data_IF_823312792477
#
_entry.id   IF_823312792477
#
_cell.length_a   1.000
_cell.length_b   1.000
_cell.length_c   1.000
_cell.angle_alpha   90.00
_cell.angle_beta   90.00
_cell.angle_gamma   90.00
#
_symmetry.space_group_name_H-M   'P 1'
#
loop_
_entity.id
_entity.type
_entity.pdbx_description
1 polymer ?
#
# COMPACT_ATOMS: atom_id res chain seq x y z
N UNK A 1 30.71 -27.76 -16.70
CA UNK A 1 30.60 -26.37 -16.56
C UNK A 1 29.65 -25.43 -17.55
N UNK A 2 28.61 -24.85 -16.27
CA UNK A 2 27.94 -23.96 -17.05
C UNK A 2 28.17 -22.49 -16.79
N UNK A 3 28.44 -21.50 -17.32
CA UNK A 3 29.27 -20.46 -16.74
C UNK A 3 28.43 -19.30 -16.08
N UNK A 4 28.66 -18.98 -14.62
CA UNK A 4 28.18 -17.78 -13.73
C UNK A 4 28.29 -16.21 -14.67
N UNK A 5 27.05 -15.64 -14.61
CA UNK A 5 27.56 -14.77 -15.54
C UNK A 5 26.73 -13.66 -13.67
N UNK A 6 27.78 -13.19 -13.25
CA UNK A 6 27.72 -12.12 -12.22
C UNK A 6 27.97 -10.65 -12.80
N UNK A 7 26.90 -10.23 -12.38
CA UNK A 7 26.36 -8.60 -13.23
C UNK A 7 26.66 -7.65 -11.41
N UNK A 8 27.89 -7.06 -11.64
CA UNK A 8 28.28 -6.50 -10.81
C UNK A 8 27.32 -4.81 -11.28
N UNK A 9 26.66 -4.56 -10.58
CA UNK A 9 26.14 -2.78 -10.72
C UNK A 9 27.33 -1.95 -10.13
N UNK A 10 27.65 -1.22 -11.06
CA UNK A 10 29.03 -0.18 -10.66
C UNK A 10 27.78 1.18 -10.01
N UNK A 11 28.06 1.50 -8.94
CA UNK A 11 27.57 2.68 -8.32
C UNK A 11 28.81 3.93 -8.29
N UNK A 12 27.78 4.64 -9.21
CA UNK A 12 28.85 5.85 -9.47
C UNK A 12 28.61 7.06 -8.74
N UNK A 13 29.68 7.07 -7.61
CA UNK A 13 30.00 8.50 -6.31
C UNK A 13 30.34 9.31 -7.52
N UNK A 14 29.17 10.03 -7.31
CA UNK A 14 29.93 11.72 -8.07
C UNK A 14 30.82 12.29 -6.86
N UNK A 15 31.78 12.25 -6.42
CA UNK A 15 32.30 13.20 -5.64
C UNK A 15 32.45 14.74 -6.32
N UNK A 16 31.97 15.70 -6.26
CA UNK A 16 32.18 16.75 -6.66
C UNK A 16 33.60 17.60 -5.83
N UNK A 17 34.64 17.48 -7.03
CA UNK A 17 35.82 18.06 -6.37
C UNK A 17 35.42 19.94 -6.03
N UNK A 18 35.25 20.58 -5.40
CA UNK A 18 35.10 22.04 -4.71
C UNK A 18 36.57 22.25 -5.64
N UNK A 19 36.57 23.63 -6.34
CA UNK A 19 37.80 24.06 -6.63
C UNK A 19 37.35 25.38 -6.02
N UNK A 20 38.47 26.08 -4.73
CA UNK A 20 38.60 27.29 -3.76
C UNK A 20 38.42 28.20 -5.48
N UNK A 21 37.46 28.74 -5.34
CA UNK A 21 37.57 30.31 -5.84
C UNK A 21 37.44 31.59 -5.03
N UNK A 22 38.26 32.13 -4.67
CA UNK A 22 37.93 33.55 -3.95
C UNK A 22 37.37 34.79 -4.50
N UNK A 23 36.41 34.10 -4.45
CA UNK A 23 35.38 35.33 -5.02
C UNK A 23 33.87 36.00 -4.63
N UNK A 24 33.85 37.11 -4.29
CA UNK A 24 32.85 37.77 -3.15
C UNK A 24 31.42 36.56 -3.63
N UNK A 25 31.21 36.72 -1.83
CA UNK A 25 29.76 35.61 -1.80
C UNK A 25 28.76 36.16 -1.24
N UNK A 26 28.17 36.74 -2.75
CA UNK A 26 27.11 36.91 -2.34
C UNK A 26 26.50 35.39 -2.17
N UNK A 27 26.05 35.39 -0.81
CA UNK A 27 24.94 34.17 -0.39
C UNK A 27 23.47 33.63 -1.63
N UNK A 28 24.27 32.95 -2.21
CA UNK A 28 22.68 32.49 -3.03
C UNK A 28 21.91 31.69 -1.82
N UNK A 29 21.13 32.56 -1.45
CA UNK A 29 19.97 31.30 -0.63
C UNK A 29 19.62 30.24 -1.39
N UNK A 30 20.01 29.18 -1.47
CA UNK A 30 19.55 27.73 -1.75
C UNK A 30 17.86 27.89 -1.30
N UNK A 31 17.33 27.99 -2.27
CA UNK A 31 16.11 27.83 -2.75
C UNK A 31 16.04 26.87 -2.71
N UNK A 32 14.66 25.55 -1.31
CA UNK A 32 14.99 24.03 -1.54
C UNK A 32 14.10 24.00 -3.47
N UNK A 33 14.33 22.77 -4.11
CA UNK A 33 13.87 22.29 -4.94
C UNK A 33 12.48 22.30 -4.78
N UNK A 34 10.99 22.41 -5.46
CA UNK A 34 9.90 22.06 -5.07
C UNK A 34 9.91 20.54 -5.60
N UNK A 35 9.16 19.89 -4.90
CA UNK A 35 9.36 17.93 -4.93
C UNK A 35 8.09 17.59 -6.63
N UNK A 36 8.86 16.72 -7.34
CA UNK A 36 7.61 16.78 -7.87
C UNK A 36 6.70 15.55 -7.77
N UNK A 37 5.51 15.75 -8.18
CA UNK A 37 4.46 14.40 -7.64
C UNK A 37 4.87 13.35 -7.01
N UNK A 38 5.64 12.69 -7.99
CA UNK A 38 6.43 11.55 -7.78
C UNK A 38 7.17 11.26 -6.26
N UNK A 39 7.81 12.22 -6.00
CA UNK A 39 8.73 12.04 -5.20
C UNK A 39 7.72 13.06 -3.85
N UNK A 40 6.76 13.73 -4.19
CA UNK A 40 5.81 13.97 -2.79
C UNK A 40 4.87 12.67 -2.69
N UNK A 41 4.87 11.73 -3.04
CA UNK A 41 4.20 10.24 -2.92
C UNK A 41 5.20 9.51 -2.12
N UNK A 42 6.70 10.35 -2.54
CA UNK A 42 7.34 8.64 -2.08
C UNK A 42 7.93 9.35 -0.20
N UNK A 43 7.46 10.84 -0.61
CA UNK A 43 7.51 11.28 1.10
C UNK A 43 6.65 11.13 1.98
N UNK A 44 5.09 11.07 1.17
CA UNK A 44 4.33 10.76 1.92
C UNK A 44 3.98 8.88 2.61
N UNK A 45 4.85 8.27 1.65
CA UNK A 45 4.68 6.88 2.04
C UNK A 45 5.94 6.96 3.28
N UNK A 46 6.82 7.06 3.12
CA UNK A 46 7.80 7.54 4.46
C UNK A 46 7.67 8.16 5.55
N UNK A 47 6.29 9.15 5.62
CA UNK A 47 5.73 9.92 6.69
C UNK A 47 5.01 8.65 6.88
N UNK A 48 4.01 7.94 6.60
CA UNK A 48 3.30 6.74 7.01
C UNK A 48 3.93 5.50 7.67
N UNK A 49 5.17 5.44 7.11
CA UNK A 49 5.69 4.15 7.40
C UNK A 49 6.58 4.29 8.95
N UNK A 50 6.97 5.36 8.86
CA UNK A 50 7.51 6.11 10.33
C UNK A 50 6.03 6.11 11.60
N UNK A 51 5.13 6.74 11.07
CA UNK A 51 3.98 6.78 11.86
C UNK A 51 3.67 5.47 12.51
N UNK A 52 3.32 4.63 11.67
CA UNK A 52 3.02 3.22 11.57
C UNK A 52 4.32 2.53 12.66
N UNK A 53 5.69 2.86 12.51
CA UNK A 53 6.74 2.12 13.25
C UNK A 53 6.11 2.90 14.62
N UNK A 54 6.25 3.77 14.62
CA UNK A 54 5.96 4.47 16.34
C UNK A 54 5.28 4.07 16.91
N UNK A 55 4.12 4.07 16.09
CA UNK A 55 2.83 3.23 16.78
C UNK A 55 3.12 2.07 17.48
N UNK A 56 3.83 1.32 16.65
CA UNK A 56 4.20 -0.14 16.55
C UNK A 56 5.06 -0.41 18.08
N UNK A 57 6.16 0.47 18.12
CA UNK A 57 7.77 0.61 19.25
C UNK A 57 6.87 1.40 20.15
N UNK A 58 5.63 2.09 20.59
CA UNK A 58 4.77 2.60 21.75
C UNK A 58 4.32 1.78 22.43
N UNK A 59 4.22 0.52 21.63
CA UNK A 59 3.38 -0.64 21.99
C UNK A 59 4.25 -2.08 22.01
N UNK A 60 5.80 -1.53 22.66
CA UNK A 60 6.89 -2.48 22.56
C UNK A 60 7.24 -3.54 21.46
N UNK A 61 6.43 -3.04 20.36
CA UNK A 61 7.24 -3.85 19.38
C UNK A 61 8.16 -3.79 18.23
N UNK A 62 9.25 -4.59 18.33
CA UNK A 62 10.50 -4.15 17.83
C UNK A 62 10.88 -4.32 16.09
N UNK A 63 10.51 -2.44 15.60
CA UNK A 63 10.91 -2.90 13.90
C UNK A 63 12.02 -2.74 13.07
N UNK A 64 12.25 -3.52 12.81
CA UNK A 64 13.68 -3.27 11.61
C UNK A 64 13.57 -1.55 10.68
N UNK A 65 14.35 -0.98 9.55
CA UNK A 65 13.72 -0.40 8.44
C UNK A 65 12.92 -0.06 8.12
N UNK A 66 12.00 0.60 7.94
CA UNK A 66 11.04 0.92 6.74
C UNK A 66 10.89 0.55 5.89
N UNK A 67 9.90 0.46 4.94
CA UNK A 67 9.95 0.04 3.32
C UNK A 67 10.62 0.48 1.93
N UNK A 68 11.17 0.77 1.81
CA UNK A 68 11.90 1.41 0.13
C UNK A 68 10.49 2.13 -0.35
N UNK A 69 9.97 2.89 -1.13
CA UNK A 69 8.73 3.23 -1.64
C UNK A 69 9.31 3.04 -3.35
N UNK A 70 9.28 2.83 -3.98
CA UNK A 70 9.59 2.77 -5.42
C UNK A 70 8.12 3.27 -6.21
N UNK A 71 8.04 4.24 -6.64
CA UNK A 71 6.50 4.67 -7.67
C UNK A 71 6.73 4.34 -8.96
N UNK A 72 5.80 3.27 -9.31
CA UNK A 72 6.66 2.91 -10.89
C UNK A 72 4.93 1.97 -11.30
N UNK A 73 4.59 1.94 -12.35
CA UNK A 73 3.62 1.21 -12.99
C UNK A 73 4.15 0.38 -13.66
N UNK A 74 5.02 -0.23 -13.93
CA UNK A 74 5.74 -0.78 -15.02
C UNK A 74 5.58 -2.40 -14.81
N UNK A 75 5.05 -2.68 -13.45
CA UNK A 75 4.26 -4.05 -12.94
C UNK A 75 3.35 -4.79 -13.43
N UNK A 76 2.83 -6.00 -13.49
CA UNK A 76 1.71 -6.35 -13.58
C UNK A 76 0.70 -6.66 -12.49
N UNK A 77 1.13 -6.07 -11.48
CA UNK A 77 0.54 -5.97 -9.98
C UNK A 77 0.40 -4.05 -9.81
N UNK A 78 -0.83 -3.89 -9.44
CA UNK A 78 -1.11 -2.30 -9.43
C UNK A 78 0.13 -1.88 -7.89
N UNK A 79 -0.58 -2.35 -6.76
CA UNK A 79 0.44 -2.24 -5.69
C UNK A 79 0.88 -3.69 -5.00
N UNK A 80 2.03 -2.84 -4.53
CA UNK A 80 2.20 -4.34 -3.27
C UNK A 80 3.78 -4.07 -2.27
N UNK A 81 3.93 -4.55 -1.48
CA UNK A 81 4.66 -5.05 -0.70
C UNK A 81 5.70 -6.08 -1.00
N UNK A 82 7.06 -5.85 -1.01
CA UNK A 82 8.44 -7.13 -1.42
C UNK A 82 8.62 -7.50 -0.24
N UNK A 83 8.74 -8.37 0.45
CA UNK A 83 9.23 -8.23 1.93
C UNK A 83 10.45 -8.90 1.60
N UNK A 84 10.67 -9.60 0.57
CA UNK A 84 12.40 -9.88 0.17
C UNK A 84 13.24 -8.80 0.12
N UNK A 85 12.87 -7.38 -0.34
CA UNK A 85 13.86 -6.26 -0.72
C UNK A 85 13.12 -5.25 0.25
N UNK A 86 11.80 -5.47 1.38
CA UNK A 86 11.74 -4.49 2.09
C UNK A 86 10.75 -3.07 1.04
N UNK A 87 10.14 -3.47 0.23
CA UNK A 87 10.05 -2.21 0.04
C UNK A 87 8.78 -2.27 -0.75
N UNK A 88 8.10 -1.18 -0.81
CA UNK A 88 6.36 -1.05 -1.46
C UNK A 88 6.64 -0.09 -2.56
N UNK A 89 5.91 -1.30 -3.83
CA UNK A 89 5.82 -0.24 -4.86
C UNK A 89 4.57 0.12 -5.11
N UNK A 90 4.41 1.43 -5.89
CA UNK A 90 3.11 2.45 -5.61
C UNK A 90 3.20 2.87 -7.47
N UNK A 91 2.09 2.25 -7.66
CA UNK A 91 1.64 2.67 -9.08
C UNK A 91 1.21 4.43 -9.35
N UNK A 92 1.72 4.74 -10.10
CA UNK A 92 1.26 6.13 -11.06
C UNK A 92 0.04 5.91 -12.24
N UNK A 93 -0.49 6.98 -11.62
CA UNK A 93 -1.69 7.20 -12.59
C UNK A 93 -1.34 7.45 -14.23
N UNK A 94 -0.49 8.32 -14.76
CA UNK A 94 -0.12 8.75 -15.95
C UNK A 94 0.80 7.57 -16.74
N UNK A 95 1.25 6.18 -15.84
CA UNK A 95 2.01 4.85 -16.15
C UNK A 95 0.74 3.82 -16.25
N UNK A 96 -0.18 3.82 -16.11
CA UNK A 96 -1.21 3.04 -16.27
C UNK A 96 -1.53 2.20 -17.58
N UNK A 97 -1.63 1.26 -18.39
CA UNK A 97 -1.99 0.68 -19.31
C UNK A 97 -2.73 0.78 -19.82
N UNK A 98 -3.22 1.28 -20.82
CA UNK A 98 -4.79 1.22 -21.51
C UNK A 98 -5.59 -0.08 -20.95
N UNK A 99 -5.58 -0.80 -20.97
CA UNK A 99 -6.72 -1.85 -20.53
C UNK A 99 -6.80 -1.52 -18.84
N UNK A 100 -5.49 -1.27 -17.72
CA UNK A 100 -5.98 -1.09 -16.91
C UNK A 100 -6.64 0.40 -16.61
N UNK A 101 -6.71 1.28 -17.51
CA UNK A 101 -7.49 2.94 -17.64
C UNK A 101 -8.96 2.28 -17.37
N UNK A 102 -9.24 1.02 -17.99
CA UNK A 102 -10.26 0.92 -18.66
C UNK A 102 -10.84 0.12 -17.30
N UNK A 103 -10.54 -0.85 -16.35
CA UNK A 103 -10.62 -1.38 -15.40
C UNK A 103 -10.73 0.07 -14.60
N UNK A 104 -10.31 0.89 -14.39
CA UNK A 104 -9.96 1.70 -13.21
C UNK A 104 -11.26 2.97 -13.57
N UNK A 105 -11.85 3.21 -15.13
CA UNK A 105 -12.98 3.95 -15.34
C UNK A 105 -14.40 3.43 -15.04
N UNK A 106 -14.44 1.58 -15.08
CA UNK A 106 -14.65 1.29 -14.45
C UNK A 106 -14.92 1.23 -13.04
N UNK A 107 -14.38 0.67 -12.38
CA UNK A 107 -14.78 0.93 -10.54
C UNK A 107 -15.02 2.19 -10.42
N UNK A 108 -14.39 3.24 -10.91
CA UNK A 108 -14.57 4.89 -11.01
C UNK A 108 -16.05 5.29 -11.19
N UNK A 109 -16.66 4.46 -12.42
CA UNK A 109 -18.15 5.01 -12.75
C UNK A 109 -18.90 4.41 -11.87
N UNK A 110 -18.97 2.86 -11.30
CA UNK A 110 -19.11 2.25 -10.20
C UNK A 110 -19.49 2.87 -9.19
N UNK A 111 -17.94 3.64 -8.72
CA UNK A 111 -18.35 4.47 -7.24
C UNK A 111 -18.87 5.84 -7.20
N UNK A 112 -18.87 6.28 -8.50
CA UNK A 112 -19.37 7.63 -8.75
C UNK A 112 -18.47 8.51 -8.34
N UNK A 113 -17.26 9.05 -8.91
CA UNK A 113 -15.73 9.43 -8.90
C UNK A 113 -15.36 9.61 -9.84
N UNK A 114 -14.41 10.82 -10.30
CA UNK A 114 -13.81 10.40 -11.75
C UNK A 114 -12.83 9.53 -11.23
N UNK A 115 -12.14 9.15 -12.49
CA UNK A 115 -11.08 7.78 -12.60
C UNK A 115 -9.88 8.49 -11.93
N UNK A 116 -9.18 9.88 -11.99
CA UNK A 116 -8.08 9.83 -11.43
C UNK A 116 -8.45 9.78 -9.87
N UNK A 117 -9.60 10.92 -9.04
CA UNK A 117 -9.55 10.72 -8.03
C UNK A 117 -10.08 9.43 -7.39
N UNK A 118 -10.40 7.88 -8.08
CA UNK A 118 -10.85 6.73 -7.67
C UNK A 118 -9.49 6.16 -8.15
N UNK A 119 -8.47 6.26 -8.15
CA UNK A 119 -7.11 6.13 -8.41
C UNK A 119 -6.05 6.87 -7.14
N UNK A 120 -6.28 7.78 -6.76
CA UNK A 120 -5.48 8.64 -5.75
C UNK A 120 -6.35 7.77 -4.62
N UNK A 121 -7.33 7.73 -4.49
CA UNK A 121 -8.05 7.87 -3.40
C UNK A 121 -7.70 6.38 -2.93
N UNK A 122 -7.83 4.76 -3.35
CA UNK A 122 -7.84 3.95 -3.41
C UNK A 122 -6.31 3.64 -3.35
N UNK A 123 -5.55 4.12 -4.35
CA UNK A 123 -4.13 3.57 -5.26
C UNK A 123 -3.16 4.21 -4.54
N UNK A 124 -3.39 5.94 -4.37
CA UNK A 124 -2.26 6.64 -4.03
C UNK A 124 -2.26 6.91 -2.25
N UNK A 125 -3.63 6.32 -1.42
CA UNK A 125 -3.81 6.57 -0.12
C UNK A 125 -4.26 5.24 0.77
N UNK A 126 -5.63 4.49 0.30
CA UNK A 126 -5.85 3.91 1.09
C UNK A 126 -5.06 2.29 1.27
N UNK A 127 -5.04 1.74 -0.04
CA UNK A 127 -4.07 0.69 -0.03
C UNK A 127 -2.53 0.80 -0.15
N UNK A 128 -2.09 2.02 -0.54
CA UNK A 128 -0.88 2.32 0.31
C UNK A 128 -0.94 2.15 1.47
N UNK A 129 -1.65 2.56 2.30
CA UNK A 129 -1.18 2.46 3.78
C UNK A 129 -1.29 0.69 3.96
N UNK A 130 -2.16 0.33 3.40
CA UNK A 130 -2.41 -1.33 3.12
C UNK A 130 -1.22 -2.21 2.86
N UNK A 131 -0.08 -1.85 2.40
CA UNK A 131 1.27 -2.30 1.64
C UNK A 131 2.33 -2.07 2.71
N UNK A 132 2.21 -0.80 3.86
CA UNK A 132 2.15 -0.88 4.98
C UNK A 132 1.98 -1.66 6.34
N UNK A 133 0.94 -1.90 6.29
CA UNK A 133 0.15 -2.86 7.11
C UNK A 133 0.75 -4.43 6.81
N UNK A 134 0.68 -4.16 5.67
CA UNK A 134 1.70 -5.90 5.07
C UNK A 134 3.34 -5.86 6.34
N UNK A 135 4.35 -4.25 5.64
CA UNK A 135 5.40 -4.48 6.44
C UNK A 135 5.45 -4.81 8.09
N UNK A 136 4.06 -4.13 8.58
CA UNK A 136 3.71 -3.95 10.38
C UNK A 136 3.54 -5.92 10.59
N UNK A 137 3.06 -6.40 9.43
CA UNK A 137 2.46 -7.67 9.96
C UNK A 137 3.89 -8.63 9.75
N UNK A 138 4.61 -8.22 9.02
CA UNK A 138 5.94 -8.74 9.07
C UNK A 138 7.13 -8.13 10.17
N UNK A 139 7.07 -7.14 10.92
CA UNK A 139 7.70 -6.93 12.28
C UNK A 139 7.22 -7.50 13.49
N UNK A 140 5.56 -7.60 13.86
CA UNK A 140 5.01 -8.11 14.62
C UNK A 140 5.27 -9.20 14.88
N UNK A 141 6.08 -9.88 16.43
CA UNK A 141 6.26 -10.59 16.74
C UNK A 141 5.02 -11.70 16.87
N UNK A 142 5.49 -12.61 16.94
CA UNK A 142 3.61 -13.49 17.14
C UNK A 142 3.90 -15.28 15.81
N UNK A 143 2.52 -15.25 15.82
CA UNK A 143 2.18 -16.06 14.73
C UNK A 143 1.74 -15.27 13.61
N UNK A 144 1.99 -15.31 12.69
CA UNK A 144 1.99 -15.30 10.93
C UNK A 144 0.57 -15.31 10.95
N UNK A 145 0.02 -14.97 10.10
CA UNK A 145 -1.63 -14.72 9.70
C UNK A 145 -1.60 -16.32 9.29
N UNK A 146 -2.46 -17.56 9.28
CA UNK A 146 -3.10 -18.56 9.33
C UNK A 146 -2.23 -18.80 7.74
N UNK A 147 -3.21 -18.21 7.15
CA UNK A 147 -3.26 -18.07 5.54
C UNK A 147 -3.13 -16.19 4.70
N UNK A 148 -3.44 -16.97 3.22
CA UNK A 148 -3.48 -15.47 2.88
C UNK A 148 -4.57 -14.55 2.89
N UNK A 149 -5.80 -14.89 3.06
CA UNK A 149 -7.23 -14.64 3.15
C UNK A 149 -6.94 -13.75 4.52
N UNK A 150 -6.76 -14.65 5.75
CA UNK A 150 -6.71 -13.81 7.17
C UNK A 150 -5.40 -12.59 6.90
N UNK A 151 -4.24 -13.32 6.22
CA UNK A 151 -3.74 -11.80 6.16
C UNK A 151 -3.80 -10.34 5.51
N UNK A 152 -4.99 -10.70 4.41
CA UNK A 152 -5.57 -9.30 3.63
C UNK A 152 -6.63 -8.61 4.82
N UNK A 153 -7.48 -9.90 5.71
CA UNK A 153 -8.62 -9.05 6.73
C UNK A 153 -7.41 -8.14 7.77
N UNK A 154 -6.50 -8.86 8.40
CA UNK A 154 -5.43 -8.08 9.26
C UNK A 154 -4.67 -6.71 9.05
N UNK A 155 -4.23 -6.81 7.58
CA UNK A 155 -3.64 -5.78 6.92
C UNK A 155 -4.90 -4.44 6.71
N UNK A 156 -5.89 -4.73 6.44
CA UNK A 156 -7.28 -3.86 6.49
C UNK A 156 -7.77 -3.53 7.93
N UNK A 157 -7.49 -4.55 8.84
CA UNK A 157 -7.43 -4.02 10.30
C UNK A 157 -6.73 -2.91 10.69
N UNK A 158 -5.25 -3.03 10.38
CA UNK A 158 -4.26 -2.38 10.81
C UNK A 158 -4.38 -1.25 9.92
N UNK A 159 -4.69 -1.36 8.95
CA UNK A 159 -4.89 0.16 7.76
C UNK A 159 -6.20 0.71 8.58
N UNK A 160 -7.43 0.40 8.48
CA UNK A 160 -8.31 1.44 9.47
C UNK A 160 -7.97 1.92 10.76
N UNK A 161 -7.42 0.82 11.76
CA UNK A 161 -7.15 1.33 13.34
C UNK A 161 -6.06 2.70 12.80
N UNK A 162 -5.03 2.53 11.86
CA UNK A 162 -4.12 3.74 11.54
C UNK A 162 -4.97 5.15 10.90
N UNK A 163 -5.72 4.67 9.74
CA UNK A 163 -6.54 5.99 9.52
C UNK A 163 -7.85 6.42 10.83
N UNK A 164 -8.18 5.49 11.36
CA UNK A 164 -9.13 6.15 13.08
C UNK A 164 -8.09 7.12 14.03
N UNK A 165 -6.86 6.75 13.89
CA UNK A 165 -6.36 7.35 15.30
C UNK A 165 -6.40 8.54 14.56
N UNK A 166 -6.81 9.18 13.77
CA UNK A 166 -6.81 10.79 13.59
C UNK A 166 -8.29 11.28 13.35
N UNK A 167 -8.35 12.42 13.11
CA UNK A 167 -9.83 13.18 12.35
C UNK A 167 -9.78 12.68 11.13
N UNK A 168 -8.74 13.51 10.43
CA UNK A 168 -8.52 13.31 9.03
C UNK A 168 -8.63 12.17 8.55
N UNK A 169 -7.71 10.93 8.89
CA UNK A 169 -8.39 9.32 8.63
C UNK A 169 -9.67 9.04 8.69
N UNK A 170 -10.05 8.85 10.15
CA UNK A 170 -11.50 9.50 10.31
C UNK A 170 -12.72 9.81 9.13
N UNK A 171 -12.79 11.52 8.76
CA UNK A 171 -13.01 11.90 7.95
C UNK A 171 -12.93 11.16 6.40
N UNK A 172 -11.76 10.50 6.36
CA UNK A 172 -11.52 9.96 4.64
C UNK A 172 -12.14 8.75 4.78
N UNK A 173 -12.27 7.92 6.06
CA UNK A 173 -12.43 6.33 5.89
C UNK A 173 -14.42 6.92 5.38
N UNK A 174 -14.83 7.23 6.23
CA UNK A 174 -16.55 8.00 5.95
C UNK A 174 -16.78 8.56 4.65
N UNK A 175 -15.61 9.05 4.07
CA UNK A 175 -15.86 9.35 2.37
C UNK A 175 -16.08 8.26 1.20
N UNK A 176 -15.01 7.13 1.97
CA UNK A 176 -14.60 6.14 1.33
C UNK A 176 -15.74 5.10 1.54
N UNK A 177 -16.34 4.94 2.86
CA UNK A 177 -17.37 4.19 3.02
C UNK A 177 -18.81 3.74 2.17
N UNK A 178 -19.71 4.58 1.65
CA UNK A 178 -20.96 5.21 0.50
C UNK A 178 -19.89 4.48 -1.06
N UNK A 179 -18.78 4.38 -1.23
CA UNK A 179 -17.80 4.43 -2.23
C UNK A 179 -17.58 2.61 -2.15
N UNK A 180 -17.21 2.38 -1.43
CA UNK A 180 -17.33 1.11 -0.98
C UNK A 180 -18.71 -0.01 -1.28
N UNK A 181 -19.37 0.08 -0.99
CA UNK A 181 -20.64 -0.35 -0.86
C UNK A 181 -21.39 0.00 -2.62
N UNK A 182 -20.94 1.33 -2.90
CA UNK A 182 -21.40 0.72 -4.79
C UNK A 182 -20.44 0.13 -5.42
N UNK A 183 -18.91 -0.51 -4.90
CA UNK A 183 -18.11 -1.32 -5.46
C UNK A 183 -18.55 -2.79 -5.40
N UNK A 184 -18.92 -2.76 -4.15
CA UNK A 184 -18.78 -4.48 -3.64
C UNK A 184 -20.28 -4.43 -4.33
N UNK A 185 -21.42 -4.10 -4.62
CA UNK A 185 -22.57 -4.42 -5.34
C UNK A 185 -22.15 -4.39 -6.77
N UNK A 186 -21.38 -4.01 -7.26
CA UNK A 186 -20.94 -3.82 -8.41
C UNK A 186 -20.19 -5.13 -9.42
N UNK A 187 -19.53 -5.35 -8.40
CA UNK A 187 -18.29 -6.58 -8.37
C UNK A 187 -18.83 -7.77 -8.21
N UNK A 188 -18.71 -8.46 -9.36
CA UNK A 188 -19.42 -9.85 -9.09
C UNK A 188 -18.82 -10.45 -8.51
N UNK A 189 -19.43 -11.65 -7.34
CA UNK A 189 -18.60 -12.75 -6.26
C UNK A 189 -17.76 -13.82 -7.44
N UNK A 190 -16.30 -14.17 -7.70
CA UNK A 190 -15.52 -15.10 -8.39
C UNK A 190 -15.96 -16.38 -7.43
N UNK A 191 -16.27 -16.34 -6.41
CA UNK A 191 -16.34 -17.65 -5.66
C UNK A 191 -17.48 -18.39 -6.12
N UNK A 192 -17.37 -19.75 -6.51
CA UNK A 192 -17.90 -20.94 -6.39
C UNK A 192 -18.93 -21.15 -5.81
N UNK A 193 -20.50 -21.66 -6.08
CA UNK A 193 -21.06 -22.07 -4.82
C UNK A 193 -21.08 -23.25 -4.06
N UNK A 194 -20.98 -23.05 -2.69
CA UNK A 194 -20.83 -24.24 -2.04
C UNK A 194 -18.89 -23.97 -1.56
N UNK A 195 -18.12 -23.02 -2.26
CA UNK A 195 -17.05 -23.19 -1.62
C UNK A 195 -16.66 -21.90 -0.99
N UNK A 196 -16.27 -21.76 0.72
CA UNK A 196 -15.43 -20.85 1.12
C UNK A 196 -14.76 -19.77 0.33
N UNK A 197 -15.01 -18.06 0.58
CA UNK A 197 -14.39 -17.09 0.43
C UNK A 197 -12.60 -17.85 0.73
N UNK A 198 -12.60 -17.90 1.80
CA UNK A 198 -11.61 -18.12 2.34
C UNK A 198 -10.51 -18.87 1.76
N UNK A 199 -10.94 -20.53 1.55
CA UNK A 199 -10.80 -21.51 0.56
C UNK A 199 -10.37 -21.20 -1.22
N UNK A 200 -11.29 -20.68 -1.70
CA UNK A 200 -11.13 -20.01 -3.02
C UNK A 200 -10.13 -19.36 -2.82
N UNK A 201 -10.01 -18.22 -2.25
CA UNK A 201 -9.00 -16.88 -2.36
C UNK A 201 -7.45 -18.01 -2.40
N UNK A 202 -7.31 -18.39 -1.41
CA UNK A 202 -6.24 -18.79 -0.69
C UNK A 202 -5.63 -20.16 -1.98
N UNK A 203 -6.41 -20.55 -2.79
CA UNK A 203 -6.53 -22.12 -3.86
C UNK A 203 -6.17 -20.95 -5.00
N UNK A 204 -6.56 -19.61 -5.12
CA UNK A 204 -6.86 -19.37 -6.47
C UNK A 204 -5.86 -18.19 -6.56
N UNK A 205 -5.07 -17.47 -5.53
CA UNK A 205 -4.47 -16.11 -5.55
C UNK A 205 -3.55 -15.96 -6.27
N UNK A 206 -2.90 -15.90 -7.33
CA UNK A 206 -2.18 -15.97 -8.33
C UNK A 206 -3.22 -15.92 -9.88
N UNK A 207 -4.28 -16.46 -9.80
CA UNK A 207 -4.76 -16.49 -11.00
C UNK A 207 -5.91 -15.12 -10.54
N UNK A 208 -6.28 -14.58 -9.11
CA UNK A 208 -6.96 -13.81 -9.12
C UNK A 208 -6.21 -12.54 -9.30
N UNK A 209 -4.84 -12.66 -8.71
CA UNK A 209 -3.88 -11.25 -8.72
C UNK A 209 -3.61 -10.94 -11.00
N UNK A 210 -4.29 -11.90 -11.40
CA UNK A 210 -3.98 -11.51 -12.74
C UNK A 210 -5.86 -11.41 -13.11
N UNK A 211 -6.81 -11.37 -12.81
CA UNK A 211 -8.03 -10.24 -13.23
C UNK A 211 -8.51 -9.57 -12.15
N UNK A 212 -8.08 -8.12 -13.01
CA UNK A 212 -8.14 -7.06 -11.81
C UNK A 212 -9.59 -7.24 -11.05
N UNK A 213 -11.10 -7.25 -11.96
CA UNK A 213 -12.27 -7.63 -11.14
C UNK A 213 -12.29 -9.05 -10.32
N UNK A 214 -11.98 -9.72 -10.34
CA UNK A 214 -12.03 -10.73 -9.12
C UNK A 214 -11.00 -10.63 -7.70
N UNK A 215 -9.80 -9.57 -8.26
CA UNK A 215 -9.08 -9.38 -7.18
C UNK A 215 -9.81 -8.16 -6.27
N UNK A 216 -10.15 -6.83 -7.26
CA UNK A 216 -11.28 -6.39 -6.15
C UNK A 216 -12.04 -6.70 -5.36
N UNK A 217 -12.73 -7.70 -6.07
CA UNK A 217 -13.99 -8.01 -5.28
C UNK A 217 -13.50 -8.11 -3.98
N UNK A 218 -12.47 -9.06 -4.11
CA UNK A 218 -11.98 -9.60 -2.87
C UNK A 218 -11.31 -8.04 -1.44
N UNK A 219 -10.74 -7.48 -2.76
CA UNK A 219 -9.82 -6.34 -1.63
C UNK A 219 -10.82 -5.08 -1.43
N UNK A 220 -11.57 -4.99 -2.23
CA UNK A 220 -12.49 -4.03 -2.20
C UNK A 220 -13.86 -4.78 -0.93
N UNK A 221 -14.43 -6.00 -0.78
CA UNK A 221 -14.79 -6.79 0.36
C UNK A 221 -13.98 -6.93 1.89
N UNK A 222 -12.48 -7.02 1.59
CA UNK A 222 -12.24 -7.08 3.12
C UNK A 222 -12.15 -5.45 3.19
N UNK A 223 -12.16 -4.44 2.62
CA UNK A 223 -11.92 -2.98 3.38
C UNK A 223 -13.33 -3.27 4.06
N UNK A 224 -14.43 -3.16 3.17
CA UNK A 224 -15.75 -3.23 3.67
C UNK A 224 -16.20 -4.09 4.56
N UNK A 225 -15.81 -5.10 4.96
CA UNK A 225 -16.21 -5.93 6.08
C UNK A 225 -15.33 -5.76 7.75
N UNK A 226 -14.47 -5.24 7.37
CA UNK A 226 -13.73 -4.58 8.54
C UNK A 226 -14.29 -3.02 8.97
N UNK A 227 -14.82 -2.62 7.85
CA UNK A 227 -16.02 -1.02 8.20
C UNK A 227 -16.88 -1.33 8.55
N UNK A 228 -17.46 -2.28 8.56
CA UNK A 228 -19.25 -2.83 8.81
C UNK A 228 -19.01 -3.39 10.42
N UNK A 229 -17.73 -3.97 10.90
CA UNK A 229 -17.78 -4.14 12.38
C UNK A 229 -18.42 -2.69 13.18
N UNK A 230 -19.01 -3.57 13.96
CA UNK A 230 -19.92 -2.95 14.95
C UNK A 230 -18.59 -2.36 16.39
N UNK A 231 -17.39 -3.16 16.36
CA UNK A 231 -16.12 -2.67 17.22
C UNK A 231 -15.27 -3.08 16.49
N UNK A 232 -14.32 -2.49 15.93
CA UNK A 232 -13.51 -1.90 14.96
C UNK A 232 -12.47 -2.81 15.98
N UNK A 233 -11.06 -3.30 15.73
CA UNK A 233 -10.21 -3.27 16.44
C UNK A 233 -9.22 -2.49 16.08
N UNK A 234 -8.60 -1.64 17.71
CA UNK A 234 -7.73 -0.81 17.82
C UNK A 234 -5.90 -1.37 17.47
N UNK A 235 -4.75 -0.52 16.67
CA UNK A 235 -3.28 -1.62 17.09
C UNK A 235 -3.12 -1.92 17.70
N UNK A 236 -3.49 -1.78 19.14
CA UNK A 236 -3.33 -2.42 20.45
C UNK A 236 -3.82 -3.43 20.32
N UNK A 237 -4.59 -3.71 19.94
CA UNK A 237 -5.84 -4.89 19.88
C UNK A 237 -5.30 -6.30 19.23
N UNK A 238 -5.14 -5.59 17.79
CA UNK A 238 -4.44 -6.27 16.51
C UNK A 238 -2.79 -6.79 17.20
N UNK A 239 -2.05 -6.35 17.83
CA UNK A 239 -0.64 -6.41 18.16
C UNK A 239 -0.71 -7.51 19.36
N UNK A 240 -1.71 -7.23 20.28
CA UNK A 240 -2.14 -8.19 21.65
C UNK A 240 -2.52 -9.67 21.01
N UNK A 241 -3.50 -9.55 20.21
CA UNK A 241 -3.84 -10.97 19.29
C UNK A 241 -2.77 -12.00 18.80
N UNK A 242 -1.72 -11.58 18.37
CA UNK A 242 -0.64 -11.94 18.15
C UNK A 242 0.63 -12.49 18.51
N UNK A 243 0.37 -12.29 20.00
CA UNK A 243 1.45 -12.22 21.15
C UNK A 243 0.63 -13.57 22.24
N UNK A 244 -1.15 -13.95 21.89
CA UNK A 244 -1.50 -14.94 22.42
C UNK A 244 -1.00 -16.53 21.67
#
# INVERSE_FOLDING_TARGET
>A
MKGTAILSILILLFISCSSNSTGDSTEVEDVPEELTPKQQLVEKGKTMANELKAMMEDQDVQTGEIPIVFVSSNSNALIYYNQISNAVYVPWYDDLSSEMLVVMQDFADASDMDVEEFFETFFNTFFYYHEFAHWAQSEMDGQLSPNRYMSEIEANEITIAYLESSQEGRDFLASIEPKLNALTNFLENPTPEGVSEEEYFNENYNELGSNAYHYGYFQFKFVKNVLDQSERPTLDEIIDRRSE
#
